data_IF_432545566340
#
_entry.id   IF_432545566340
#
_cell.length_a   1.000
_cell.length_b   1.000
_cell.length_c   1.000
_cell.angle_alpha   90.00
_cell.angle_beta   90.00
_cell.angle_gamma   90.00
#
_symmetry.space_group_name_H-M   'P 1'
#
loop_
_entity.id
_entity.type
_entity.pdbx_description
1 polymer ?
#
# COMPACT_ATOMS: atom_id res chain seq x y z
N UNK A 1 -8.83 13.43 28.22
CA UNK A 1 -8.05 12.65 27.89
C UNK A 1 -7.21 12.83 27.90
N UNK A 2 -8.14 12.50 27.45
CA UNK A 2 -7.35 12.35 26.96
C UNK A 2 -7.19 12.33 27.03
N UNK A 3 -7.45 12.39 26.60
CA UNK A 3 -6.55 11.69 26.67
C UNK A 3 -6.84 11.35 26.28
N UNK A 4 -7.11 11.35 25.86
CA UNK A 4 -6.36 10.60 25.51
C UNK A 4 -6.76 10.61 25.48
N UNK A 5 -6.49 10.39 24.93
CA UNK A 5 -6.18 9.80 25.09
C UNK A 5 -6.03 9.49 24.51
N UNK A 6 -6.68 8.85 24.13
CA UNK A 6 -5.84 8.64 24.15
C UNK A 6 -5.64 8.07 23.48
N UNK A 7 -6.27 7.41 23.94
CA UNK A 7 -5.58 6.86 23.45
C UNK A 7 -5.73 6.56 22.89
N UNK A 8 -6.02 6.65 22.77
CA UNK A 8 -5.61 6.13 22.80
C UNK A 8 -5.40 5.48 21.91
N UNK A 9 -5.46 4.46 22.08
CA UNK A 9 -5.23 4.52 21.43
C UNK A 9 -5.22 3.95 20.83
N UNK A 10 -5.75 3.86 20.37
CA UNK A 10 -5.66 3.80 20.18
C UNK A 10 -5.16 3.09 19.48
N UNK A 11 -5.87 3.08 19.34
CA UNK A 11 -5.40 3.39 19.00
C UNK A 11 -4.70 3.07 18.52
N UNK A 12 -5.13 3.18 18.30
CA UNK A 12 -4.43 2.94 17.65
C UNK A 12 -3.56 2.66 17.56
N UNK A 13 -3.88 2.11 17.37
CA UNK A 13 -3.06 2.99 17.17
C UNK A 13 -1.78 3.16 16.69
N UNK A 14 -2.01 3.26 16.55
CA UNK A 14 -0.77 4.03 16.49
C UNK A 14 0.40 4.11 16.29
N UNK A 15 0.38 3.96 16.67
CA UNK A 15 1.50 3.48 17.20
C UNK A 15 2.59 3.76 17.01
N UNK A 16 3.02 4.72 18.17
CA UNK A 16 4.69 4.67 18.07
C UNK A 16 5.17 5.72 16.97
N UNK A 17 4.80 6.33 16.31
CA UNK A 17 5.29 6.69 14.82
C UNK A 17 5.42 8.09 14.75
N UNK A 18 5.68 8.73 13.77
CA UNK A 18 5.66 10.04 13.72
C UNK A 18 4.49 10.70 13.80
N UNK A 19 3.52 10.07 14.16
CA UNK A 19 1.98 10.85 14.52
C UNK A 19 1.11 11.19 13.48
N UNK A 20 1.66 10.67 11.80
CA UNK A 20 1.01 11.04 10.75
C UNK A 20 0.23 9.59 10.30
N UNK A 21 -0.82 10.01 10.72
CA UNK A 21 -2.22 8.95 10.11
C UNK A 21 -1.95 7.90 9.03
N UNK A 22 -2.29 6.46 9.01
CA UNK A 22 -1.43 5.78 7.81
C UNK A 22 -2.16 6.11 6.68
N UNK A 23 -3.19 6.76 6.59
CA UNK A 23 -4.49 6.77 5.88
C UNK A 23 -3.22 7.80 4.84
N UNK A 24 -3.13 8.89 5.88
CA UNK A 24 -2.15 10.08 5.17
C UNK A 24 -0.85 9.51 4.84
N UNK A 25 -0.46 8.72 5.09
CA UNK A 25 0.94 8.32 4.85
C UNK A 25 0.89 7.51 3.22
N UNK A 26 -0.33 6.61 3.01
CA UNK A 26 -0.37 5.88 2.13
C UNK A 26 -1.00 6.46 0.88
N UNK A 27 -1.49 7.91 1.10
CA UNK A 27 -2.11 9.35 0.36
C UNK A 27 -3.72 8.75 0.12
N UNK A 28 -4.36 8.28 0.75
CA UNK A 28 -5.46 7.61 0.64
C UNK A 28 -6.23 9.25 0.47
N UNK A 29 -7.07 9.67 -0.61
CA UNK A 29 -7.53 11.07 -0.22
C UNK A 29 -9.11 11.16 -0.48
N UNK A 30 -9.84 11.77 -0.13
CA UNK A 30 -11.62 11.90 -0.47
C UNK A 30 -11.80 11.25 -1.88
N UNK A 31 -12.78 10.58 -1.95
CA UNK A 31 -12.93 10.42 -3.23
C UNK A 31 -12.58 8.83 -3.70
N UNK A 32 -11.15 8.08 -3.25
CA UNK A 32 -10.19 7.79 -3.62
C UNK A 32 -10.56 6.22 -4.35
N UNK A 33 -10.11 5.81 -4.82
CA UNK A 33 -10.25 4.21 -5.68
C UNK A 33 -9.14 3.45 -4.80
N UNK A 34 -9.72 2.76 -4.14
CA UNK A 34 -8.57 2.16 -3.24
C UNK A 34 -8.67 0.28 -3.44
N UNK A 35 -7.46 -0.27 -3.73
CA UNK A 35 -7.42 -1.69 -3.92
C UNK A 35 -6.29 -1.92 -2.28
N UNK A 36 -6.94 -2.83 -2.26
CA UNK A 36 -6.92 -3.72 -0.70
C UNK A 36 -6.46 -5.18 -0.97
N UNK A 37 -5.39 -5.80 -1.75
CA UNK A 37 -5.35 -7.10 -2.41
C UNK A 37 -4.61 -7.65 -1.18
N UNK A 38 -4.91 -8.89 -0.74
CA UNK A 38 -4.20 -9.69 0.11
C UNK A 38 -4.12 -9.62 1.70
N UNK A 39 -4.83 -8.27 1.69
CA UNK A 39 -4.75 -7.59 3.39
C UNK A 39 -5.17 -8.21 4.39
N UNK A 40 -4.13 -8.37 5.08
CA UNK A 40 -4.11 -9.20 6.66
C UNK A 40 -5.48 -8.93 7.12
N UNK A 41 -5.92 -9.79 8.11
CA UNK A 41 -6.96 -9.48 8.83
C UNK A 41 -6.83 -8.64 9.98
N UNK A 42 -7.70 -7.59 9.80
CA UNK A 42 -7.25 -6.81 11.10
C UNK A 42 -7.00 -5.26 10.47
N UNK A 43 -6.64 -5.76 8.63
CA UNK A 43 -5.99 -4.63 8.41
C UNK A 43 -6.84 -3.29 8.86
N UNK A 44 -8.01 -3.11 8.61
CA UNK A 44 -9.28 -2.46 8.41
C UNK A 44 -8.63 -1.61 9.65
N UNK A 45 -8.65 -2.26 10.56
CA UNK A 45 -8.30 -1.28 12.04
C UNK A 45 -7.18 -0.86 12.01
N UNK A 46 -6.02 -1.18 11.69
CA UNK A 46 -4.84 -1.01 11.31
C UNK A 46 -5.05 1.02 10.45
N UNK A 47 -5.74 0.37 9.32
CA UNK A 47 -5.80 1.89 8.32
C UNK A 47 -6.76 2.53 9.07
N UNK A 48 -7.43 2.88 10.17
CA UNK A 48 -8.29 3.25 10.59
C UNK A 48 -9.42 4.19 9.63
N UNK A 49 -9.75 5.21 9.91
CA UNK A 49 -10.95 5.86 9.51
C UNK A 49 -10.78 6.45 8.00
N UNK A 50 -11.31 6.20 7.11
CA UNK A 50 -10.96 6.83 5.82
C UNK A 50 -11.73 8.08 5.64
N UNK A 51 -11.30 8.73 4.61
CA UNK A 51 -11.48 9.93 4.46
C UNK A 51 -12.99 9.84 3.21
N UNK A 52 -14.10 10.73 3.92
CA UNK A 52 -15.39 10.73 3.06
C UNK A 52 -15.10 10.15 1.23
N UNK A 53 -16.25 9.13 0.92
CA UNK A 53 -16.20 9.02 -0.70
C UNK A 53 -15.01 7.65 -1.17
N UNK A 54 -14.25 7.49 -0.13
CA UNK A 54 -13.14 6.89 -0.49
C UNK A 54 -13.96 5.00 -0.67
N UNK A 55 -13.77 4.47 -1.90
CA UNK A 55 -14.38 3.26 -2.44
C UNK A 55 -13.01 2.14 -2.27
N UNK A 56 -13.70 1.14 -1.52
CA UNK A 56 -12.61 -0.12 -1.35
C UNK A 56 -12.90 -1.44 -1.94
N UNK A 57 -12.32 -1.54 -2.75
CA UNK A 57 -12.50 -3.09 -3.54
C UNK A 57 -11.32 -3.59 -3.51
N UNK A 58 -11.47 -5.05 -3.39
CA UNK A 58 -10.68 -5.93 -2.96
C UNK A 58 -9.87 -7.10 -3.87
N UNK A 59 -10.54 -6.77 -5.24
CA UNK A 59 -9.69 -7.15 -6.72
C UNK A 59 -9.56 -6.20 -8.00
N UNK A 60 -8.79 -7.36 -8.18
CA UNK A 60 -8.14 -6.26 -9.09
C UNK A 60 -9.44 -6.17 -10.74
N UNK A 61 -10.37 -5.36 -10.47
CA UNK A 61 -11.48 -5.11 -11.38
C UNK A 61 -12.10 -4.06 -11.41
N UNK A 62 -12.60 -3.72 -12.50
CA UNK A 62 -13.30 -2.59 -12.33
C UNK A 62 -12.41 -1.29 -12.72
N UNK A 63 -12.63 -0.20 -12.51
CA UNK A 63 -12.23 1.14 -12.73
C UNK A 63 -10.71 1.44 -12.20
N UNK A 64 -9.73 2.10 -12.77
CA UNK A 64 -7.99 1.93 -12.69
C UNK A 64 -8.23 2.58 -10.92
N UNK A 65 -7.39 1.86 -9.65
CA UNK A 65 -7.09 1.99 -8.85
C UNK A 65 -6.24 3.33 -8.59
N UNK A 66 -6.35 4.39 -7.91
CA UNK A 66 -5.85 5.84 -7.28
C UNK A 66 -4.70 5.01 -6.68
N UNK A 67 -4.94 4.36 -5.45
CA UNK A 67 -4.08 3.58 -4.80
C UNK A 67 -4.53 2.30 -4.55
N UNK A 68 -3.27 1.37 -4.20
CA UNK A 68 -3.05 0.18 -4.10
C UNK A 68 -2.53 -0.21 -3.01
N UNK A 69 -3.15 -0.85 -2.08
CA UNK A 69 -1.69 -1.48 -1.21
C UNK A 69 -2.23 -3.24 -1.29
N UNK A 70 -0.74 -4.11 -1.77
CA UNK A 70 -0.87 -5.18 -2.01
C UNK A 70 0.09 -5.85 -0.83
N UNK A 71 0.00 -6.84 -0.53
CA UNK A 71 0.77 -7.58 0.54
C UNK A 71 1.19 -8.99 -0.18
N UNK A 72 2.42 -9.20 0.37
CA UNK A 72 2.59 -10.32 -0.21
C UNK A 72 3.93 -10.68 0.13
N UNK A 73 3.83 -12.31 0.37
CA UNK A 73 5.96 -12.84 1.30
C UNK A 73 6.22 -13.22 0.33
N UNK A 74 5.75 -13.75 -0.84
CA UNK A 74 7.02 -14.66 -1.76
C UNK A 74 7.08 -13.88 -3.08
N UNK A 75 8.63 -13.93 -3.47
CA UNK A 75 9.14 -13.08 -4.53
C UNK A 75 7.61 -13.62 -5.47
N UNK A 76 8.28 -15.14 -5.99
CA UNK A 76 7.76 -15.77 -7.47
C UNK A 76 5.92 -15.11 -7.54
N UNK A 77 5.52 -14.87 -5.81
CA UNK A 77 3.80 -14.54 -6.07
C UNK A 77 3.89 -13.12 -6.60
N UNK A 78 4.48 -12.76 -6.02
CA UNK A 78 4.77 -10.92 -6.51
C UNK A 78 5.39 -10.82 -7.77
N UNK A 79 6.21 -11.23 -8.66
CA UNK A 79 6.55 -11.50 -9.98
C UNK A 79 5.55 -12.02 -10.56
N UNK A 80 4.62 -12.62 -10.53
CA UNK A 80 3.62 -13.27 -11.41
C UNK A 80 2.29 -11.62 -11.65
N UNK A 81 2.23 -11.26 -9.87
CA UNK A 81 1.18 -10.35 -10.23
C UNK A 81 1.30 -9.01 -10.16
N UNK A 82 2.12 -8.76 -10.30
CA UNK A 82 2.68 -7.28 -10.31
C UNK A 82 2.14 -6.56 -11.88
N UNK A 83 2.63 -7.26 -13.10
CA UNK A 83 1.86 -6.79 -14.17
C UNK A 83 0.85 -6.78 -14.04
N UNK A 84 -0.53 -7.62 -13.65
CA UNK A 84 -1.47 -7.23 -13.07
C UNK A 84 -2.28 -5.83 -12.21
N UNK A 85 -1.00 -6.22 -11.30
CA UNK A 85 -1.07 -4.62 -10.25
C UNK A 85 -0.98 -3.15 -10.85
N UNK A 86 0.20 -3.15 -11.93
CA UNK A 86 0.58 -2.22 -12.46
C UNK A 86 -0.70 -1.45 -13.66
N UNK A 87 -1.19 -2.60 -14.27
CA UNK A 87 -2.62 -2.63 -15.08
C UNK A 87 -3.72 -1.92 -14.58
N UNK A 88 -4.07 -2.25 -13.17
CA UNK A 88 -5.00 -1.75 -12.76
C UNK A 88 -4.92 -0.33 -11.91
N UNK A 89 -3.66 -0.05 -12.01
CA UNK A 89 -3.12 1.56 -11.52
C UNK A 89 -3.33 2.72 -12.15
N UNK A 90 -4.44 3.29 -11.75
CA UNK A 90 -4.35 4.93 -12.56
C UNK A 90 -2.93 5.41 -12.81
N UNK A 91 -2.77 6.03 -14.16
CA UNK A 91 -1.38 6.02 -14.24
C UNK A 91 -0.92 7.49 -13.29
N UNK A 92 -1.56 8.06 -13.26
CA UNK A 92 -1.31 8.57 -11.77
C UNK A 92 -1.25 8.25 -10.13
N UNK A 93 -1.81 6.96 -10.24
CA UNK A 93 -1.68 6.66 -8.96
C UNK A 93 -0.36 6.02 -8.06
N UNK A 94 -0.87 5.21 -7.00
CA UNK A 94 0.52 4.58 -6.05
C UNK A 94 0.19 3.24 -5.77
N UNK A 95 1.03 2.39 -6.42
CA UNK A 95 1.26 1.18 -5.56
C UNK A 95 2.18 0.91 -4.67
N UNK A 96 1.10 1.08 -2.82
CA UNK A 96 2.47 0.13 -2.33
C UNK A 96 2.38 -1.44 -2.16
N UNK A 97 3.36 -1.49 -2.05
CA UNK A 97 4.00 -2.87 -2.18
C UNK A 97 4.42 -3.24 -0.94
N UNK A 98 3.42 -4.14 0.44
CA UNK A 98 3.93 -4.51 1.32
C UNK A 98 4.60 -5.49 1.19
N UNK A 99 5.89 -6.22 2.65
CA UNK A 99 5.91 -6.90 2.69
C UNK A 99 6.22 -7.18 4.23
N UNK A 100 6.45 -8.25 4.80
CA UNK A 100 6.96 -8.40 5.84
C UNK A 100 8.49 -7.79 6.48
N UNK A 101 8.26 -7.07 7.95
CA UNK A 101 9.53 -6.64 7.95
C UNK A 101 10.64 -8.09 8.44
N UNK A 102 11.61 -7.81 8.70
CA UNK A 102 12.62 -9.01 8.93
C UNK A 102 12.52 -9.20 10.60
N UNK A 103 11.98 -8.06 11.12
CA UNK A 103 11.68 -8.22 12.51
C UNK A 103 10.83 -8.54 12.98
N UNK A 104 9.84 -8.57 12.38
CA UNK A 104 8.07 -9.48 12.41
C UNK A 104 8.54 -11.09 12.95
N UNK A 105 9.59 -11.68 11.85
CA UNK A 105 9.98 -13.00 12.25
C UNK A 105 9.14 -13.95 11.00
N UNK A 106 7.93 -12.84 10.36
CA UNK A 106 7.81 -14.21 9.11
C UNK A 106 8.57 -14.48 8.29
N UNK A 107 8.67 -15.32 7.62
CA UNK A 107 8.98 -15.90 6.69
C UNK A 107 8.82 -15.50 5.28
N UNK A 108 9.77 -14.60 4.78
CA UNK A 108 9.34 -13.98 3.57
C UNK A 108 10.89 -13.92 2.36
N UNK A 109 10.99 -13.80 1.77
CA UNK A 109 11.92 -13.43 0.69
C UNK A 109 12.23 -12.62 0.50
N UNK A 110 11.47 -11.49 0.32
CA UNK A 110 11.05 -10.14 -0.01
C UNK A 110 11.88 -9.64 0.90
N UNK A 111 12.70 -8.36 0.19
CA UNK A 111 13.29 -7.14 0.73
C UNK A 111 12.96 -5.80 0.17
N UNK A 112 13.30 -4.89 0.59
CA UNK A 112 12.95 -3.56 -0.42
C UNK A 112 13.78 -3.64 -1.90
N UNK A 113 15.30 -4.31 -1.48
CA UNK A 113 15.53 -3.67 -3.10
C UNK A 113 14.66 -5.25 -3.97
N UNK A 114 14.41 -6.19 -3.49
CA UNK A 114 13.82 -7.02 -4.45
C UNK A 114 12.73 -6.90 -5.15
N UNK A 115 11.91 -6.27 -4.17
CA UNK A 115 10.49 -5.13 -4.06
C UNK A 115 10.83 -4.13 -5.17
N UNK A 116 11.74 -3.41 -5.13
CA UNK A 116 12.44 -2.20 -6.06
C UNK A 116 12.44 -3.23 -7.32
N UNK A 117 13.37 -3.71 -7.26
CA UNK A 117 13.37 -4.17 -8.90
C UNK A 117 12.37 -4.94 -9.65
N UNK A 118 11.39 -5.77 -8.96
CA UNK A 118 10.66 -6.33 -9.26
C UNK A 118 10.03 -5.09 -10.24
N UNK A 119 9.59 -4.12 -9.40
CA UNK A 119 8.95 -3.34 -9.58
C UNK A 119 9.37 -2.37 -11.04
N UNK A 120 10.51 -2.71 -11.22
CA UNK A 120 11.82 -2.03 -12.33
C UNK A 120 11.17 -2.80 -13.51
N UNK A 121 11.40 -4.41 -13.17
CA UNK A 121 11.23 -4.58 -14.54
C UNK A 121 9.36 -4.63 -15.01
N UNK A 122 8.61 -4.16 -14.47
CA UNK A 122 7.65 -4.09 -14.61
C UNK A 122 7.35 -2.58 -14.91
N UNK A 123 7.85 -2.05 -15.36
CA UNK A 123 7.70 -0.45 -15.80
C UNK A 123 7.57 0.49 -14.59
N UNK A 124 7.50 0.32 -13.14
CA UNK A 124 7.54 1.33 -12.09
C UNK A 124 8.60 1.87 -11.74
N UNK A 125 8.95 2.54 -11.06
CA UNK A 125 9.71 3.22 -9.72
C UNK A 125 9.30 3.79 -8.35
N UNK A 126 9.93 3.14 -7.89
CA UNK A 126 9.97 3.25 -6.26
C UNK A 126 9.93 4.96 -5.80
N UNK A 127 9.16 5.44 -5.31
CA UNK A 127 9.49 7.28 -4.63
C UNK A 127 9.12 7.14 -3.62
N UNK A 128 8.89 5.92 -2.35
CA UNK A 128 8.49 6.26 -0.75
C UNK A 128 8.95 5.21 -0.24
N UNK A 129 8.75 5.28 0.88
CA UNK A 129 9.29 3.91 1.84
C UNK A 129 8.41 4.51 3.32
N UNK A 130 7.34 3.90 3.80
CA UNK A 130 7.07 3.68 5.01
C UNK A 130 6.96 2.42 5.95
N UNK A 131 7.02 2.34 7.21
CA UNK A 131 6.38 1.57 7.88
C UNK A 131 4.92 1.38 8.26
N UNK A 132 4.11 0.38 7.44
CA UNK A 132 2.86 0.13 7.53
C UNK A 132 2.20 0.19 8.93
N UNK A 133 2.81 -1.06 9.25
CA UNK A 133 2.71 -1.33 11.07
C UNK A 133 3.74 -2.21 11.68
N UNK A 134 3.81 -2.60 12.46
CA UNK A 134 4.85 -3.35 13.64
C UNK A 134 5.44 -4.27 12.69
N UNK A 135 4.86 -4.90 11.42
CA UNK A 135 4.99 -6.33 11.01
C UNK A 135 5.13 -5.83 9.60
N UNK A 136 4.71 -4.71 8.79
CA UNK A 136 4.95 -4.46 7.37
C UNK A 136 5.31 -3.45 6.92
N UNK A 137 6.42 -3.70 5.78
CA UNK A 137 7.07 -2.66 5.68
C UNK A 137 6.11 -2.06 3.89
N UNK A 138 6.22 -1.11 3.43
CA UNK A 138 5.62 -0.88 1.91
C UNK A 138 6.90 0.26 1.38
N UNK A 139 6.83 -0.12 -0.15
CA UNK A 139 7.12 0.51 -0.61
C UNK A 139 6.57 1.36 -2.01
N UNK A 140 6.31 2.55 -2.04
CA UNK A 140 5.41 3.09 -3.33
C UNK A 140 5.85 3.11 -4.71
N UNK A 141 5.33 2.23 -5.39
CA UNK A 141 6.00 2.61 -6.44
C UNK A 141 4.78 2.89 -7.80
N UNK A 142 5.55 3.92 -9.01
CA UNK A 142 4.56 4.81 -9.33
C UNK A 142 4.95 4.62 -10.67
N UNK A 143 4.49 4.99 -11.74
CA UNK A 143 5.13 5.16 -13.03
C UNK A 143 6.01 6.24 -13.22
N UNK A 144 6.93 6.34 -14.04
CA UNK A 144 7.83 7.43 -14.32
C UNK A 144 6.50 8.56 -14.98
N UNK A 145 6.70 10.08 -14.97
CA UNK A 145 5.82 10.85 -15.59
C UNK A 145 5.81 10.10 -17.68
N UNK A 146 6.99 10.06 -17.92
CA UNK A 146 7.35 10.09 -19.39
C UNK A 146 6.55 9.08 -19.50
N UNK A 147 6.75 8.23 -18.83
CA UNK A 147 6.07 6.44 -19.35
C UNK A 147 4.85 6.01 -18.74
N UNK A 148 4.02 6.83 -18.48
CA UNK A 148 2.57 7.05 -18.05
C UNK A 148 1.69 6.77 -19.28
N UNK A 149 1.10 5.39 -19.05
CA UNK A 149 0.14 4.74 -20.01
C UNK A 149 -1.10 5.85 -20.33
N UNK A 150 -1.87 6.33 -21.34
CA UNK A 150 -3.15 6.86 -21.73
C UNK A 150 -4.08 6.71 -20.45
N UNK A 151 -4.68 7.16 -19.87
CA UNK A 151 -5.57 7.22 -19.02
C UNK A 151 -6.89 6.31 -20.07
N UNK A 152 -7.45 5.32 -19.11
CA UNK A 152 -8.50 4.39 -19.83
C UNK A 152 -9.58 5.37 -19.61
N UNK A 153 -10.74 5.25 -21.27
CA UNK A 153 -11.51 6.17 -21.39
C UNK A 153 -12.74 5.44 -19.86
#
# INVERSE_FOLDING_TARGET
MSVGRGAPPGRGATVGYSGTPLVRKLGIKPGARLGLIRAPEGFDVTLGELPPGVRIRRRLAGEPFDVIVAFHTRRAELQRRLPRLADALDPAGGLWMAWPKRASGASTDLTDNVVRNLGLAAGLVDNKVCAIDETWSGLRLVYRLRDRPPRRP
#
